data_IF_709732966452
#
_entry.id   IF_709732966452
#
_cell.length_a   1.000
_cell.length_b   1.000
_cell.length_c   1.000
_cell.angle_alpha   90.00
_cell.angle_beta   90.00
_cell.angle_gamma   90.00
#
_symmetry.space_group_name_H-M   'P 1'
#
loop_
_entity.id
_entity.type
_entity.pdbx_description
1 polymer ?
#
# COMPACT_ATOMS: atom_id res chain seq x y z
N UNK A 1 32.59 -13.85 -1.16
CA UNK A 1 31.07 -13.50 -0.39
C UNK A 1 30.05 -13.58 -1.59
N UNK A 2 29.83 -14.88 -1.81
CA UNK A 2 28.65 -15.33 -2.20
C UNK A 2 27.65 -14.53 -1.71
N UNK A 3 26.77 -13.55 -2.41
CA UNK A 3 25.20 -13.31 -1.65
C UNK A 3 24.38 -13.82 -2.30
N UNK A 4 23.67 -14.69 -1.14
CA UNK A 4 23.02 -15.22 -1.52
C UNK A 4 21.73 -14.44 -2.28
N UNK A 5 21.05 -15.20 -3.13
CA UNK A 5 20.06 -14.54 -3.94
C UNK A 5 18.91 -14.74 -3.06
N UNK A 6 19.02 -14.77 -1.60
CA UNK A 6 17.54 -15.01 -0.85
C UNK A 6 16.16 -14.33 -1.32
N UNK A 7 15.08 -15.28 -1.46
CA UNK A 7 13.88 -14.94 -2.49
C UNK A 7 13.36 -13.90 -1.29
N UNK A 8 13.94 -12.33 -1.95
CA UNK A 8 13.10 -10.73 -1.56
C UNK A 8 11.64 -11.33 -1.51
N UNK A 9 10.82 -12.30 -0.97
CA UNK A 9 9.77 -12.33 -0.61
C UNK A 9 8.40 -10.72 -0.63
N UNK A 10 9.19 -9.74 -0.61
CA UNK A 10 8.57 -8.35 -0.91
C UNK A 10 8.72 -7.99 -1.83
N UNK A 11 9.25 -8.57 -2.90
CA UNK A 11 8.91 -8.37 -4.62
C UNK A 11 7.65 -8.76 -5.15
N UNK A 12 6.80 -8.02 -5.71
CA UNK A 12 5.72 -7.62 -6.76
C UNK A 12 6.51 -8.48 -7.29
N UNK A 13 5.06 -9.57 -7.73
CA UNK A 13 5.08 -10.76 -8.99
C UNK A 13 4.16 -10.01 -10.02
N UNK A 14 4.82 -10.17 -11.00
CA UNK A 14 3.75 -9.31 -12.10
C UNK A 14 3.68 -10.27 -13.31
N UNK A 15 2.81 -9.72 -14.32
CA UNK A 15 2.73 -9.96 -15.53
C UNK A 15 2.81 -8.96 -16.65
N UNK A 16 2.79 -9.41 -17.69
CA UNK A 16 2.69 -8.36 -19.06
C UNK A 16 1.57 -9.16 -19.93
N UNK A 17 0.84 -8.01 -20.24
CA UNK A 17 -0.73 -8.84 -21.46
C UNK A 17 -0.35 -7.71 -22.59
N UNK A 18 0.11 -8.41 -23.40
CA UNK A 18 0.78 -7.60 -24.89
C UNK A 18 -0.47 -7.57 -26.05
N UNK A 19 -1.29 -6.11 -25.95
CA UNK A 19 -2.35 -5.61 -27.28
C UNK A 19 -1.59 -5.21 -28.45
N UNK A 20 -1.16 -6.34 -29.13
CA UNK A 20 -0.60 -6.17 -30.18
C UNK A 20 -0.77 -6.75 -31.33
N UNK A 21 -0.57 -5.92 -32.59
CA UNK A 21 -0.91 -6.25 -33.91
C UNK A 21 -0.01 -8.03 -33.87
N UNK A 22 1.27 -7.86 -33.51
CA UNK A 22 2.51 -8.72 -34.13
C UNK A 22 2.39 -9.74 -32.68
N UNK A 23 2.37 -10.94 -32.41
CA UNK A 23 2.54 -11.89 -31.71
C UNK A 23 4.20 -12.35 -31.23
N UNK A 24 4.67 -12.48 -32.37
CA UNK A 24 6.45 -12.35 -32.07
C UNK A 24 6.92 -11.51 -31.65
N UNK A 25 6.36 -10.26 -31.50
CA UNK A 25 7.14 -8.86 -30.77
C UNK A 25 7.08 -9.19 -29.15
N UNK A 26 5.82 -10.37 -28.43
CA UNK A 26 5.80 -10.70 -26.91
C UNK A 26 7.02 -10.61 -26.30
N UNK A 27 8.17 -11.70 -26.63
CA UNK A 27 9.66 -11.40 -26.14
C UNK A 27 10.22 -10.55 -25.70
N UNK A 28 10.23 -9.60 -26.84
CA UNK A 28 11.04 -8.17 -26.75
C UNK A 28 10.29 -7.26 -25.70
N UNK A 29 8.56 -7.39 -26.28
CA UNK A 29 8.12 -6.35 -25.23
C UNK A 29 8.21 -6.74 -23.75
N UNK A 30 8.00 -7.94 -23.41
CA UNK A 30 8.28 -8.87 -22.04
C UNK A 30 9.55 -8.42 -21.51
N UNK A 31 10.84 -8.20 -22.44
CA UNK A 31 12.30 -7.97 -21.99
C UNK A 31 12.11 -5.98 -21.93
N UNK A 32 11.76 -5.60 -22.67
CA UNK A 32 11.07 -3.56 -22.42
C UNK A 32 10.79 -3.69 -21.22
N UNK A 33 9.27 -4.45 -21.16
CA UNK A 33 8.52 -4.50 -19.55
C UNK A 33 9.96 -4.74 -18.72
N UNK A 34 10.48 -6.02 -18.35
CA UNK A 34 12.09 -6.04 -17.28
C UNK A 34 12.48 -5.32 -17.17
N UNK A 35 13.47 -4.21 -18.28
CA UNK A 35 13.73 -2.38 -17.87
C UNK A 35 13.07 -1.71 -17.73
N UNK A 36 11.88 -1.47 -17.87
CA UNK A 36 11.31 -0.37 -17.85
C UNK A 36 10.70 -0.77 -16.32
N UNK A 37 10.06 -1.76 -15.41
CA UNK A 37 9.97 -1.93 -14.26
C UNK A 37 11.57 -1.86 -13.16
N UNK A 38 12.48 -1.84 -14.00
CA UNK A 38 13.61 -1.77 -13.31
C UNK A 38 14.41 -0.55 -12.93
N UNK A 39 13.46 0.62 -14.16
CA UNK A 39 14.01 1.64 -13.89
C UNK A 39 13.02 2.49 -13.56
N UNK A 40 11.82 1.85 -13.00
CA UNK A 40 11.03 2.28 -12.26
C UNK A 40 11.36 1.70 -10.71
N UNK A 41 11.72 0.85 -9.85
CA UNK A 41 12.03 0.80 -8.98
C UNK A 41 13.32 1.48 -8.79
N UNK A 42 14.15 1.75 -9.40
CA UNK A 42 15.65 2.87 -9.21
C UNK A 42 15.38 4.45 -9.11
N UNK A 43 14.34 4.69 -9.54
CA UNK A 43 13.55 5.87 -9.14
C UNK A 43 12.70 5.86 -7.82
N UNK A 44 11.74 4.71 -7.88
CA UNK A 44 10.85 4.88 -6.60
C UNK A 44 11.69 4.66 -5.38
N UNK A 45 13.15 3.73 -5.55
CA UNK A 45 13.54 4.23 -3.96
C UNK A 45 14.78 5.33 -3.98
N UNK A 46 14.49 6.24 -4.82
CA UNK A 46 14.76 7.99 -4.54
C UNK A 46 14.02 8.61 -3.98
N UNK A 47 12.90 8.31 -4.05
CA UNK A 47 11.61 8.69 -3.70
C UNK A 47 11.26 8.32 -2.57
N UNK A 48 11.78 7.05 -1.68
CA UNK A 48 11.50 6.38 -0.66
C UNK A 48 10.07 6.22 -1.02
N UNK A 49 9.89 5.56 -2.14
CA UNK A 49 8.79 4.60 -2.42
C UNK A 49 9.38 2.92 -2.70
N UNK A 50 8.04 2.12 -1.54
CA UNK A 50 8.85 0.69 -1.79
C UNK A 50 8.09 0.29 -3.30
N UNK A 51 8.68 0.30 -4.41
CA UNK A 51 8.20 -0.14 -5.36
C UNK A 51 8.99 -1.47 -6.52
N UNK A 52 9.30 -2.34 -5.81
CA UNK A 52 10.06 -3.29 -6.12
C UNK A 52 9.37 -4.47 -6.70
N UNK A 53 10.11 -4.65 -7.75
CA UNK A 53 9.54 -5.84 -8.45
C UNK A 53 10.13 -7.17 -8.77
N UNK A 54 9.51 -8.38 -9.30
CA UNK A 54 10.80 -9.21 -9.76
C UNK A 54 11.43 -9.11 -11.35
N UNK A 55 12.59 -9.66 -10.79
CA UNK A 55 13.24 -9.22 -12.52
C UNK A 55 12.46 -9.71 -13.74
N UNK A 56 11.86 -10.55 -13.64
CA UNK A 56 10.79 -11.06 -14.74
C UNK A 56 9.96 -11.14 -14.62
N UNK A 57 8.46 -11.03 -15.61
CA UNK A 57 7.23 -11.17 -15.63
C UNK A 57 7.12 -13.11 -15.05
N UNK A 58 5.95 -13.55 -14.72
CA UNK A 58 5.89 -14.76 -14.67
C UNK A 58 5.04 -15.29 -15.75
N UNK A 59 4.45 -14.30 -16.77
CA UNK A 59 3.94 -14.80 -18.03
C UNK A 59 3.68 -13.34 -18.39
N UNK A 60 4.18 -13.50 -19.81
CA UNK A 60 3.92 -12.35 -21.03
C UNK A 60 2.79 -13.75 -21.70
N UNK A 61 1.48 -12.91 -22.27
CA UNK A 61 0.02 -12.92 -22.97
C UNK A 61 -0.36 -12.23 -24.05
N UNK A 62 0.35 -12.55 -25.13
CA UNK A 62 -0.04 -12.43 -26.42
C UNK A 62 -2.07 -11.66 -26.55
N UNK A 63 -2.49 -10.50 -26.77
CA UNK A 63 -4.26 -10.59 -27.28
C UNK A 63 -4.31 -9.78 -28.25
N UNK A 64 -4.84 -10.37 -29.61
CA UNK A 64 -5.59 -9.59 -30.29
C UNK A 64 -5.65 -7.97 -30.18
N UNK A 65 -5.42 -7.41 -31.05
CA UNK A 65 -5.93 -5.75 -31.05
C UNK A 65 -7.10 -6.04 -31.33
N UNK A 66 -8.54 -4.96 -30.72
CA UNK A 66 -9.88 -5.32 -30.63
C UNK A 66 -10.76 -6.42 -30.57
N UNK A 67 -9.89 -6.85 -29.38
CA UNK A 67 -10.64 -8.57 -28.94
C UNK A 67 -10.88 -8.29 -27.45
N UNK A 68 -11.81 -8.13 -27.05
CA UNK A 68 -12.11 -7.98 -25.48
C UNK A 68 -11.94 -9.48 -24.77
N UNK A 69 -12.90 -10.38 -25.59
CA UNK A 69 -12.99 -11.86 -25.12
C UNK A 69 -11.76 -12.80 -24.69
N UNK A 70 -10.75 -12.13 -25.74
CA UNK A 70 -9.07 -12.77 -25.79
C UNK A 70 -8.62 -12.01 -24.11
N UNK A 71 -8.64 -10.39 -24.30
CA UNK A 71 -7.94 -9.88 -23.25
C UNK A 71 -8.76 -10.47 -21.89
N UNK A 72 -10.30 -10.63 -21.73
CA UNK A 72 -11.01 -11.02 -20.56
C UNK A 72 -10.20 -12.78 -20.12
N UNK A 73 -10.38 -13.81 -20.93
CA UNK A 73 -9.72 -14.53 -21.08
C UNK A 73 -7.80 -15.00 -20.36
N UNK A 74 -7.15 -13.45 -21.12
CA UNK A 74 -5.72 -13.46 -20.45
C UNK A 74 -5.83 -13.04 -18.62
N UNK A 75 -6.80 -12.11 -18.91
CA UNK A 75 -6.69 -11.77 -17.23
C UNK A 75 -6.75 -12.85 -16.47
N UNK A 76 -8.08 -13.37 -16.83
CA UNK A 76 -8.61 -14.49 -15.95
C UNK A 76 -7.73 -15.76 -15.80
N UNK A 77 -6.68 -16.19 -17.07
CA UNK A 77 -5.97 -17.01 -16.57
C UNK A 77 -5.02 -16.94 -15.86
N UNK A 78 -4.12 -15.30 -15.94
CA UNK A 78 -3.34 -14.73 -15.12
C UNK A 78 -3.46 -15.16 -13.77
N UNK A 79 -5.12 -14.66 -12.96
CA UNK A 79 -5.54 -14.88 -11.65
C UNK A 79 -5.48 -16.41 -10.94
N UNK A 80 -5.77 -17.19 -12.14
CA UNK A 80 -6.13 -18.67 -11.71
C UNK A 80 -4.55 -19.13 -11.87
N UNK A 81 -3.80 -19.50 -12.92
CA UNK A 81 -2.40 -20.07 -13.21
C UNK A 81 -1.52 -19.58 -11.92
N UNK A 82 -1.15 -18.10 -11.96
CA UNK A 82 -0.33 -16.91 -10.92
C UNK A 82 -1.11 -16.37 -9.76
N UNK A 83 -1.59 -17.04 -8.80
CA UNK A 83 -2.70 -16.49 -8.17
C UNK A 83 -1.74 -15.07 -6.92
N UNK A 84 -0.07 -15.58 -7.03
CA UNK A 84 1.01 -14.50 -6.63
C UNK A 84 0.80 -13.13 -7.44
N UNK A 85 0.51 -12.97 -8.45
CA UNK A 85 0.84 -11.46 -9.60
C UNK A 85 0.22 -10.98 -8.99
N UNK A 86 0.52 -9.45 -8.22
CA UNK A 86 -0.32 -8.53 -8.06
C UNK A 86 -0.40 -7.59 -9.03
N UNK A 87 0.61 -7.34 -10.19
CA UNK A 87 0.57 -6.43 -11.37
C UNK A 87 0.93 -6.53 -12.68
N UNK A 88 0.01 -5.95 -13.09
CA UNK A 88 -0.34 -6.15 -14.79
C UNK A 88 0.33 -5.01 -15.44
N UNK A 89 1.50 -5.06 -16.38
CA UNK A 89 2.10 -4.15 -17.27
C UNK A 89 0.64 -4.39 -18.59
N UNK A 90 0.34 -3.79 -19.24
CA UNK A 90 -0.57 -4.03 -20.56
C UNK A 90 0.03 -2.88 -21.15
N UNK A 91 0.43 -3.68 -22.63
CA UNK A 91 1.17 -3.12 -23.67
C UNK A 91 -0.41 -2.67 -24.78
N UNK A 92 -0.48 -1.65 -24.98
CA UNK A 92 -1.40 -1.01 -25.40
C UNK A 92 -1.27 -0.67 -27.01
N UNK A 93 -2.19 -0.90 -27.93
CA UNK A 93 -1.25 -0.66 -29.11
C UNK A 93 -1.47 0.89 -29.76
N UNK A 94 -2.76 1.58 -29.41
CA UNK A 94 -2.58 2.89 -29.18
C UNK A 94 -2.94 3.83 -28.25
N UNK A 95 -3.03 5.47 -28.72
CA UNK A 95 -3.50 6.10 -27.52
C UNK A 95 -5.28 6.04 -27.74
N UNK A 96 -6.47 6.30 -26.91
CA UNK A 96 -7.60 5.69 -26.43
C UNK A 96 -8.21 4.52 -27.04
N UNK A 97 -7.20 3.82 -26.83
CA UNK A 97 -7.94 2.19 -27.64
C UNK A 97 -8.20 2.03 -26.72
N UNK A 98 -9.55 0.50 -26.96
CA UNK A 98 -10.87 0.56 -25.81
C UNK A 98 -9.63 -0.73 -24.69
N UNK A 99 -8.88 -1.36 -25.41
CA UNK A 99 -7.70 -2.12 -24.08
C UNK A 99 -7.54 -1.16 -23.07
N UNK A 100 -7.60 0.00 -23.28
CA UNK A 100 -7.36 0.69 -21.89
C UNK A 100 -8.38 0.57 -21.16
N UNK A 101 -10.16 0.75 -21.39
CA UNK A 101 -10.83 0.50 -20.22
C UNK A 101 -11.01 -0.77 -19.74
N UNK A 102 -10.68 -1.76 -20.56
CA UNK A 102 -10.64 -3.21 -20.71
C UNK A 102 -9.56 -3.61 -19.52
N UNK A 103 -8.81 -3.03 -19.66
CA UNK A 103 -7.48 -3.46 -18.58
C UNK A 103 -8.15 -2.71 -17.22
N UNK A 104 -8.74 -1.58 -16.97
CA UNK A 104 -9.04 -0.92 -16.09
C UNK A 104 -10.45 -1.88 -15.27
N UNK A 105 -11.06 -1.92 -15.96
CA UNK A 105 -12.37 -2.80 -15.72
C UNK A 105 -11.69 -4.43 -15.36
N UNK A 106 -10.90 -5.22 -15.91
CA UNK A 106 -10.82 -6.38 -16.02
C UNK A 106 -9.57 -6.80 -14.74
N UNK A 107 -8.35 -5.76 -14.48
CA UNK A 107 -7.81 -5.21 -13.09
C UNK A 107 -8.66 -5.35 -12.04
N UNK A 108 -9.46 -4.40 -12.09
CA UNK A 108 -10.11 -3.75 -10.75
C UNK A 108 -11.15 -5.28 -10.63
N UNK A 109 -11.69 -5.76 -11.53
CA UNK A 109 -12.43 -7.22 -11.11
C UNK A 109 -11.33 -8.02 -10.81
N UNK A 110 -10.26 -8.17 -10.53
CA UNK A 110 -9.37 -9.41 -9.88
C UNK A 110 -8.62 -8.95 -9.56
N UNK A 111 -8.44 -7.88 -8.83
CA UNK A 111 -7.65 -7.33 -7.92
C UNK A 111 -6.35 -6.46 -8.36
N UNK A 112 -6.01 -6.96 -9.27
CA UNK A 112 -4.19 -6.30 -10.30
C UNK A 112 -4.55 -5.01 -9.75
N UNK A 113 -3.14 -4.33 -9.74
CA UNK A 113 -2.69 -3.25 -9.65
C UNK A 113 -1.99 -3.30 -11.08
N UNK A 114 -2.36 -2.31 -11.82
CA UNK A 114 -2.24 -2.07 -13.42
C UNK A 114 -1.03 -0.84 -13.88
N UNK A 115 -0.77 -1.29 -15.07
CA UNK A 115 -0.04 0.29 -15.58
C UNK A 115 -0.06 0.15 -17.42
N UNK A 116 -0.45 0.84 -18.26
CA UNK A 116 -0.60 0.61 -19.35
C UNK A 116 0.28 1.39 -19.93
N UNK A 117 1.00 0.61 -20.76
CA UNK A 117 2.32 2.17 -22.12
C UNK A 117 1.85 1.29 -23.27
N UNK A 118 2.03 2.57 -23.89
CA UNK A 118 1.67 2.78 -25.65
C UNK A 118 3.08 1.83 -26.47
N UNK A 119 2.47 1.14 -27.30
CA UNK A 119 3.54 0.24 -28.00
C UNK A 119 4.76 0.72 -28.96
N UNK A 120 4.09 1.80 -29.15
CA UNK A 120 4.81 2.89 -29.46
C UNK A 120 6.09 3.55 -28.67
N UNK A 121 5.95 3.65 -27.73
CA UNK A 121 6.90 4.40 -26.24
C UNK A 121 7.40 2.93 -25.72
N UNK A 122 6.92 1.74 -25.99
CA UNK A 122 7.99 0.14 -25.76
C UNK A 122 8.75 -0.13 -27.01
N UNK A 123 8.77 0.54 -28.00
CA UNK A 123 9.56 -0.22 -29.26
C UNK A 123 11.03 0.66 -28.89
N UNK A 124 10.59 2.19 -28.76
CA UNK A 124 11.87 3.16 -28.35
C UNK A 124 12.37 3.51 -27.30
N UNK A 125 11.74 2.54 -25.95
CA UNK A 125 11.74 2.64 -24.87
C UNK A 125 12.14 4.65 -24.09
N UNK A 126 10.75 5.01 -24.94
CA UNK A 126 10.72 6.25 -24.61
C UNK A 126 11.79 7.31 -24.71
N UNK A 127 12.56 6.30 -26.30
CA UNK A 127 13.57 7.65 -26.47
C UNK A 127 12.67 8.96 -26.92
N UNK A 128 12.03 8.97 -28.15
CA UNK A 128 11.12 9.70 -28.27
C UNK A 128 10.45 10.96 -27.24
N UNK A 129 10.05 10.33 -26.20
CA UNK A 129 9.42 11.56 -25.09
C UNK A 129 10.49 11.86 -24.29
N UNK A 130 11.71 11.53 -24.07
CA UNK A 130 13.25 12.45 -24.06
C UNK A 130 13.61 13.14 -24.93
N UNK A 131 12.97 12.72 -26.46
CA UNK A 131 13.31 14.02 -27.47
C UNK A 131 12.39 15.12 -27.43
N UNK A 132 11.27 15.13 -27.04
CA UNK A 132 10.08 16.03 -27.04
C UNK A 132 10.38 16.78 -25.57
N UNK A 133 11.77 16.43 -24.43
CA UNK A 133 11.83 17.33 -23.96
C UNK A 133 11.31 17.20 -22.19
N UNK A 134 10.56 16.05 -22.50
CA UNK A 134 9.97 14.96 -20.66
C UNK A 134 11.53 14.42 -20.51
N UNK A 135 11.28 15.00 -19.28
CA UNK A 135 12.35 13.91 -18.43
C UNK A 135 11.95 12.50 -18.65
N UNK A 136 12.50 11.20 -18.64
CA UNK A 136 12.00 10.53 -18.15
C UNK A 136 11.94 10.01 -16.93
N UNK A 137 13.15 10.36 -15.54
CA UNK A 137 12.50 10.59 -14.29
C UNK A 137 11.15 10.95 -13.93
N UNK A 138 10.30 11.71 -14.62
CA UNK A 138 9.31 12.25 -14.33
C UNK A 138 8.76 10.96 -14.80
N UNK A 139 8.37 10.34 -16.11
CA UNK A 139 7.69 9.61 -16.29
C UNK A 139 7.69 8.08 -15.09
N UNK A 140 8.72 8.11 -14.66
CA UNK A 140 9.23 6.69 -14.00
C UNK A 140 8.75 6.75 -12.25
N UNK A 141 9.03 8.42 -12.20
CA UNK A 141 8.25 8.64 -10.72
C UNK A 141 7.01 8.92 -10.55
N UNK A 142 6.00 9.07 -11.81
CA UNK A 142 4.74 9.31 -11.79
C UNK A 142 4.13 7.31 -11.89
N UNK A 143 4.78 6.65 -12.64
CA UNK A 143 4.55 5.32 -12.27
C UNK A 143 4.67 4.98 -10.94
N UNK A 144 5.90 4.53 -10.31
CA UNK A 144 6.20 4.65 -8.65
C UNK A 144 5.34 5.30 -7.96
N UNK A 145 4.76 6.29 -8.20
CA UNK A 145 3.67 7.19 -7.21
C UNK A 145 2.21 6.75 -7.57
N UNK A 146 2.08 5.89 -8.53
CA UNK A 146 0.86 5.31 -9.13
C UNK A 146 0.60 4.18 -8.47
N UNK A 147 2.36 3.24 -8.56
CA UNK A 147 1.89 1.93 -7.82
C UNK A 147 1.98 2.17 -6.34
N UNK A 148 2.81 2.89 -6.19
CA UNK A 148 2.22 3.10 -4.44
C UNK A 148 0.67 2.98 -3.77
N UNK A 149 0.09 3.93 -4.85
CA UNK A 149 -0.84 4.40 -4.37
C UNK A 149 -1.84 3.05 -4.64
N UNK A 150 -1.91 2.84 -5.71
CA UNK A 150 -2.76 1.42 -5.70
C UNK A 150 -2.28 0.25 -5.21
N UNK A 151 -1.40 -0.30 -4.07
CA UNK A 151 -0.95 -0.95 -3.48
C UNK A 151 -1.52 -0.33 -2.24
N UNK A 152 -1.24 0.23 -1.76
CA UNK A 152 -1.77 1.30 -0.73
C UNK A 152 -3.53 1.33 -0.23
N UNK A 153 -4.07 0.92 -1.64
CA UNK A 153 -5.04 1.04 -2.10
C UNK A 153 -5.77 -0.54 -1.34
N UNK A 154 -5.43 -1.51 -2.22
CA UNK A 154 -5.24 -2.69 -2.49
C UNK A 154 -5.14 -3.34 -0.47
N UNK A 155 -3.78 -2.92 -0.12
CA UNK A 155 -4.00 -3.25 1.10
C UNK A 155 -5.00 -2.83 2.15
N UNK A 156 -4.94 -1.38 1.93
CA UNK A 156 -6.15 -0.67 2.61
C UNK A 156 -7.73 -0.92 2.35
N UNK A 157 -8.14 -1.77 1.30
CA UNK A 157 -9.19 -1.71 1.07
C UNK A 157 -10.39 -2.41 1.91
N UNK A 158 -10.92 -1.58 2.90
CA UNK A 158 -11.84 -1.40 3.39
C UNK A 158 -13.14 -1.03 2.11
N UNK A 159 -13.85 -1.97 2.14
CA UNK A 159 -14.52 -2.39 1.45
C UNK A 159 -15.64 -0.95 0.74
N UNK A 160 -15.80 -0.59 0.16
CA UNK A 160 -16.69 0.43 -0.90
C UNK A 160 -18.22 0.91 -0.42
N UNK A 161 -18.49 -0.10 0.37
CA UNK A 161 -20.10 -0.32 0.74
C UNK A 161 -19.72 0.17 2.45
N UNK A 162 -18.21 0.19 2.94
CA UNK A 162 -17.78 0.06 4.44
C UNK A 162 -16.73 1.10 4.18
N UNK A 163 -17.34 2.51 3.56
CA UNK A 163 -16.42 3.79 3.54
C UNK A 163 -16.80 4.27 4.65
N UNK A 164 -15.80 4.98 5.64
CA UNK A 164 -16.03 6.12 6.62
C UNK A 164 -16.56 7.25 5.95
N UNK A 165 -17.31 7.96 6.42
CA UNK A 165 -18.15 8.82 5.37
C UNK A 165 -16.93 9.87 4.81
N UNK A 166 -17.25 10.44 3.46
CA UNK A 166 -16.07 11.04 3.05
C UNK A 166 -16.72 12.59 2.65
N UNK A 167 -16.47 13.79 3.64
CA UNK A 167 -16.87 14.88 3.95
C UNK A 167 -16.27 15.93 3.36
N UNK A 168 -16.82 16.71 2.28
CA UNK A 168 -16.13 17.39 1.23
C UNK A 168 -16.46 19.29 1.70
N UNK A 169 -15.52 19.72 2.50
CA UNK A 169 -15.86 21.31 2.57
C UNK A 169 -15.25 22.10 1.91
N UNK A 170 -15.67 22.73 1.06
CA UNK A 170 -14.74 24.14 0.47
C UNK A 170 -15.49 25.39 0.86
N UNK A 171 -14.60 26.40 0.99
CA UNK A 171 -14.85 27.96 0.80
C UNK A 171 -14.93 27.95 -0.94
N UNK A 172 -15.80 28.34 -1.32
CA UNK A 172 -15.96 28.84 -3.06
C UNK A 172 -14.93 29.19 -3.86
N UNK A 173 -13.74 29.59 -3.32
CA UNK A 173 -12.86 30.06 -4.41
C UNK A 173 -11.61 29.05 -4.36
N UNK A 174 -11.73 27.94 -3.52
CA UNK A 174 -10.58 26.63 -3.98
C UNK A 174 -11.26 25.55 -4.04
N UNK A 175 -10.60 24.52 -4.45
CA UNK A 175 -10.30 23.35 -4.64
C UNK A 175 -10.83 22.55 -3.38
N UNK A 176 -11.85 22.05 -2.98
CA UNK A 176 -11.92 21.35 -1.68
C UNK A 176 -10.86 20.22 -1.72
N UNK A 177 -9.75 20.45 -0.56
CA UNK A 177 -8.73 19.22 -0.64
C UNK A 177 -9.30 18.02 -0.02
N UNK A 178 -8.77 16.71 -0.05
CA UNK A 178 -9.28 15.65 0.74
C UNK A 178 -8.90 15.63 1.94
N UNK A 179 -9.96 16.60 2.98
CA UNK A 179 -9.61 15.83 4.50
C UNK A 179 -10.40 14.66 4.94
N UNK A 180 -9.14 13.52 4.55
CA UNK A 180 -9.72 12.46 5.70
C UNK A 180 -10.05 12.66 6.65
N UNK A 181 -10.95 12.55 7.21
CA UNK A 181 -11.19 12.24 8.37
C UNK A 181 -12.09 10.80 8.83
N UNK A 182 -11.27 11.22 9.72
CA UNK A 182 -11.39 9.49 10.90
C UNK A 182 -12.93 9.14 11.04
N UNK A 183 -13.29 7.78 10.57
CA UNK A 183 -14.77 7.19 11.33
C UNK A 183 -14.95 7.35 12.53
N UNK A 184 -14.09 7.20 13.82
CA UNK A 184 -13.67 7.44 14.92
C UNK A 184 -13.91 9.04 15.36
N UNK A 185 -13.49 10.12 14.47
CA UNK A 185 -13.95 11.54 14.70
C UNK A 185 -14.97 12.07 14.45
N UNK A 186 -15.90 11.71 13.04
CA UNK A 186 -17.25 11.53 13.10
C UNK A 186 -18.40 11.36 14.07
N UNK A 187 -17.90 9.59 14.51
CA UNK A 187 -18.67 8.58 15.31
C UNK A 187 -18.59 10.00 16.80
N UNK A 188 -17.50 10.47 17.18
CA UNK A 188 -17.49 11.24 18.31
C UNK A 188 -18.45 12.51 18.13
N UNK A 189 -17.88 13.34 17.12
CA UNK A 189 -18.20 14.78 16.94
C UNK A 189 -19.95 14.25 16.39
N UNK A 190 -20.51 13.37 16.30
CA UNK A 190 -22.05 12.94 16.21
C UNK A 190 -22.51 12.72 17.32
N UNK A 191 -21.77 11.90 18.49
CA UNK A 191 -22.70 11.43 19.55
C UNK A 191 -22.04 12.66 20.84
N UNK A 192 -21.14 13.38 20.41
CA UNK A 192 -21.04 14.93 21.35
C UNK A 192 -22.22 15.68 20.87
N UNK A 193 -22.21 16.06 20.02
CA UNK A 193 -23.40 16.81 19.89
C UNK A 193 -25.02 16.34 19.95
N UNK A 194 -25.28 15.36 19.88
CA UNK A 194 -26.48 14.32 19.94
C UNK A 194 -26.68 14.24 21.07
N UNK A 195 -25.25 13.55 21.94
CA UNK A 195 -25.59 13.24 23.62
C UNK A 195 -25.84 14.36 24.47
N UNK A 196 -25.22 15.90 23.96
CA UNK A 196 -24.99 17.13 25.12
C UNK A 196 -24.33 16.70 26.38
N UNK A 197 -23.56 15.16 26.66
CA UNK A 197 -22.65 15.03 27.61
C UNK A 197 -21.43 15.75 27.07
N UNK A 198 -20.67 16.44 28.04
CA UNK A 198 -19.42 17.29 27.90
C UNK A 198 -18.34 16.60 28.41
N UNK A 199 -19.27 14.79 29.16
CA UNK A 199 -17.70 13.82 29.73
C UNK A 199 -17.71 12.89 27.86
N UNK A 200 -16.07 13.14 27.67
CA UNK A 200 -15.50 13.05 27.03
C UNK A 200 -15.60 11.51 26.87
N UNK A 201 -16.14 10.59 25.78
CA UNK A 201 -15.68 9.26 25.17
C UNK A 201 -14.68 9.30 24.61
N UNK A 202 -13.35 9.25 24.90
CA UNK A 202 -12.18 9.34 24.30
C UNK A 202 -12.58 8.15 22.68
N UNK A 203 -11.78 8.96 21.73
CA UNK A 203 -11.66 8.23 20.16
C UNK A 203 -10.69 6.82 20.45
N UNK A 204 -10.63 6.34 21.40
CA UNK A 204 -9.65 5.05 22.33
C UNK A 204 -10.66 4.18 22.34
N UNK A 205 -10.46 2.81 22.31
CA UNK A 205 -11.16 1.95 23.24
C UNK A 205 -9.35 1.70 24.12
N UNK A 206 -9.87 2.55 25.37
CA UNK A 206 -8.76 2.66 26.29
C UNK A 206 -8.09 1.19 26.70
N UNK A 207 -9.52 0.47 26.85
CA UNK A 207 -9.37 -1.16 26.94
C UNK A 207 -8.22 -2.12 25.95
N UNK A 208 -8.18 -1.33 24.86
CA UNK A 208 -7.24 -1.44 24.02
C UNK A 208 -5.96 -0.73 23.32
N UNK A 209 -5.69 0.07 24.29
CA UNK A 209 -4.42 0.73 24.26
C UNK A 209 -3.34 0.67 25.13
N UNK A 210 -2.09 0.91 25.27
CA UNK A 210 -1.04 0.90 25.74
C UNK A 210 -0.28 1.88 25.57
N UNK A 211 0.63 2.57 26.99
CA UNK A 211 1.39 3.33 27.10
C UNK A 211 2.90 2.87 26.96
N UNK A 212 3.34 3.29 26.32
CA UNK A 212 5.14 3.44 25.58
C UNK A 212 5.80 4.13 26.19
N UNK A 213 7.20 3.79 26.76
CA UNK A 213 7.92 4.83 26.93
C UNK A 213 9.61 4.16 26.92
N UNK A 214 10.71 4.88 27.19
CA UNK A 214 11.89 4.32 26.91
C UNK A 214 12.48 4.49 25.58
N UNK A 215 11.28 4.50 24.36
CA UNK A 215 11.97 4.71 23.04
C UNK A 215 12.77 5.53 22.48
N UNK A 216 13.99 5.48 21.28
CA UNK A 216 14.62 6.17 21.07
C UNK A 216 13.63 7.45 20.29
N UNK A 217 13.97 9.45 20.91
CA UNK A 217 13.25 10.03 20.16
C UNK A 217 13.28 10.07 18.87
N UNK A 218 14.22 9.73 18.19
CA UNK A 218 13.95 9.62 16.53
C UNK A 218 13.43 8.97 15.94
N UNK A 219 12.38 7.90 16.82
CA UNK A 219 11.31 7.31 16.10
C UNK A 219 10.07 8.30 15.86
N UNK A 220 9.34 8.28 14.46
CA UNK A 220 8.03 8.23 14.55
C UNK A 220 6.65 7.18 14.51
N UNK A 221 5.96 7.75 14.60
CA UNK A 221 4.39 6.93 14.61
C UNK A 221 4.71 5.24 14.01
N UNK A 222 5.39 5.31 12.98
CA UNK A 222 5.35 4.34 11.99
C UNK A 222 6.56 3.06 12.45
N UNK A 223 7.69 3.52 12.73
CA UNK A 223 9.17 3.27 14.33
C UNK A 223 8.46 2.67 14.94
N UNK A 224 7.40 3.52 16.35
CA UNK A 224 6.90 2.77 17.05
C UNK A 224 6.23 1.65 16.84
N UNK A 225 4.96 1.87 15.63
CA UNK A 225 4.44 0.80 15.51
C UNK A 225 5.10 -0.59 15.08
N UNK A 226 6.66 -0.52 14.48
CA UNK A 226 7.65 -1.80 14.25
C UNK A 226 7.89 -2.35 15.60
N UNK A 227 7.74 -1.36 16.82
CA UNK A 227 8.12 -2.44 17.55
C UNK A 227 7.38 -3.42 18.56
N UNK A 228 5.95 -3.21 17.63
CA UNK A 228 5.09 -4.39 18.03
C UNK A 228 5.00 -5.58 16.96
N UNK A 229 6.08 -6.35 16.32
CA UNK A 229 5.91 -7.28 15.41
C UNK A 229 4.61 -7.94 15.74
N UNK A 230 3.73 -8.26 14.26
CA UNK A 230 2.89 -9.32 14.20
C UNK A 230 1.38 -8.88 14.77
N UNK A 231 1.40 -7.71 15.91
CA UNK A 231 0.22 -7.03 16.41
C UNK A 231 -0.30 -5.98 15.51
N UNK A 232 -1.48 -6.24 15.11
CA UNK A 232 -2.36 -5.09 14.61
C UNK A 232 -2.75 -3.72 15.43
N UNK A 233 -1.70 -2.94 15.32
CA UNK A 233 -1.93 -1.82 15.58
C UNK A 233 -2.47 -0.60 14.62
N UNK A 234 -3.68 0.24 15.00
CA UNK A 234 -4.37 0.88 14.65
C UNK A 234 -4.19 2.59 14.31
N UNK A 235 -3.62 2.66 15.63
CA UNK A 235 -3.17 3.98 15.90
C UNK A 235 -1.84 4.11 16.91
N UNK A 236 -0.66 5.24 16.75
CA UNK A 236 -0.11 5.53 17.29
C UNK A 236 -0.10 6.84 17.48
N UNK A 237 0.34 8.00 18.76
CA UNK A 237 0.09 9.26 19.46
C UNK A 237 0.93 9.68 20.25
N UNK A 238 2.40 10.17 19.63
CA UNK A 238 3.25 10.64 20.70
C UNK A 238 2.89 11.81 21.25
N UNK A 239 3.35 11.70 22.17
CA UNK A 239 3.33 13.23 23.37
C UNK A 239 4.43 13.35 23.99
N UNK A 240 5.04 14.09 24.12
CA UNK A 240 6.05 15.02 25.18
C UNK A 240 7.36 13.14 25.70
N UNK A 241 7.83 12.18 25.28
CA UNK A 241 8.57 11.63 25.68
C UNK A 241 7.85 10.57 25.64
N UNK A 242 6.43 10.01 25.80
CA UNK A 242 5.64 8.88 26.04
C UNK A 242 5.24 8.59 24.71
N UNK A 243 4.54 7.44 24.14
CA UNK A 243 3.71 7.24 23.18
C UNK A 243 2.03 6.08 23.41
N UNK A 244 1.32 6.95 23.20
CA UNK A 244 -0.03 5.74 23.31
C UNK A 244 0.24 5.04 22.00
N UNK A 245 -0.11 3.79 22.24
CA UNK A 245 -0.23 2.87 20.99
C UNK A 245 -1.51 2.32 21.32
N UNK A 246 -2.25 2.05 19.72
CA UNK A 246 -3.95 1.42 19.90
C UNK A 246 -3.63 0.42 19.20
N UNK A 247 -4.27 -0.71 19.65
CA UNK A 247 -4.35 -2.00 19.07
C UNK A 247 -5.82 -2.34 18.54
N UNK A 248 -6.16 -2.91 17.63
CA UNK A 248 -7.09 -3.85 17.23
C UNK A 248 -8.18 -4.22 18.23
N UNK A 249 -7.61 -4.78 18.96
CA UNK A 249 -8.28 -5.64 20.14
C UNK A 249 -7.92 -5.35 21.58
N UNK A 250 -8.20 -5.20 22.72
CA UNK A 250 -7.45 -5.70 23.95
C UNK A 250 -7.13 -6.88 24.60
N UNK A 251 -6.59 -7.94 23.50
CA UNK A 251 -5.63 -9.13 23.51
C UNK A 251 -4.48 -8.98 22.78
N UNK A 252 -4.55 -8.28 21.67
CA UNK A 252 -3.38 -7.80 20.78
C UNK A 252 -2.63 -6.42 22.44
N UNK A 253 -3.52 -5.77 22.81
CA UNK A 253 -2.83 -4.91 23.82
C UNK A 253 -2.17 -5.66 25.02
N UNK A 254 -3.08 -6.69 25.42
CA UNK A 254 -2.03 -7.25 26.77
C UNK A 254 -0.93 -8.26 26.19
N UNK A 255 -1.00 -8.44 24.96
CA UNK A 255 0.30 -9.29 24.23
C UNK A 255 1.48 -8.76 24.05
N UNK A 256 1.24 -6.89 23.83
CA UNK A 256 2.22 -5.57 23.92
C UNK A 256 2.37 -5.70 25.06
N UNK A 257 2.30 -5.36 26.10
CA UNK A 257 2.56 -5.29 27.76
C UNK A 257 3.54 -6.84 27.89
N UNK A 258 3.66 -7.60 26.90
CA UNK A 258 4.47 -9.08 27.59
C UNK A 258 6.06 -8.68 26.83
N UNK A 259 5.56 -7.51 25.75
CA UNK A 259 7.37 -7.19 25.53
C UNK A 259 7.77 -6.03 25.99
N UNK A 260 7.51 -5.65 27.41
CA UNK A 260 8.00 -4.69 28.14
C UNK A 260 9.14 -5.18 28.83
N UNK A 261 10.11 -4.21 29.02
CA UNK A 261 11.52 -5.00 29.36
C UNK A 261 12.41 -5.47 27.98
N UNK A 262 12.06 -5.08 26.76
CA UNK A 262 12.76 -5.60 25.92
C UNK A 262 13.55 -4.35 25.38
N UNK A 263 15.22 -4.39 25.67
CA UNK A 263 16.38 -3.93 24.95
C UNK A 263 15.65 -3.79 23.63
N UNK A 264 16.16 -2.44 23.00
CA UNK A 264 15.99 -1.93 21.82
C UNK A 264 17.28 -1.76 21.22
N UNK A 265 17.97 -1.11 22.14
CA UNK A 265 19.22 -1.01 21.78
C UNK A 265 20.37 -0.60 23.29
N UNK A 266 21.67 -0.09 23.15
CA UNK A 266 22.67 -0.21 24.43
C UNK A 266 21.74 1.10 25.18
N UNK A 267 21.19 2.10 25.13
CA UNK A 267 20.78 3.24 25.59
C UNK A 267 19.12 3.13 26.16
N UNK A 268 18.57 2.49 25.06
CA UNK A 268 17.23 2.51 24.97
C UNK A 268 16.17 1.06 25.45
N UNK A 269 15.50 1.08 26.68
CA UNK A 269 14.01 -0.34 26.97
C UNK A 269 13.26 0.32 27.09
N UNK A 270 12.04 -0.52 26.22
CA UNK A 270 10.87 0.01 26.14
C UNK A 270 10.23 -1.25 27.00
N UNK A 271 9.28 -0.08 27.47
CA UNK A 271 8.76 0.24 28.62
C UNK A 271 7.20 0.28 28.23
N UNK A 272 6.12 -1.33 28.22
CA UNK A 272 4.71 -0.92 27.87
C UNK A 272 3.60 -1.20 29.37
N UNK A 273 3.24 -0.16 29.18
CA UNK A 273 1.72 -0.47 30.15
C UNK A 273 0.60 -0.40 29.65
N UNK A 274 -0.04 -1.16 29.86
CA UNK A 274 -1.93 -1.24 29.82
C UNK A 274 -2.48 0.22 30.45
N UNK A 275 -3.24 0.88 29.57
CA UNK A 275 -4.52 1.58 29.88
C UNK A 275 -5.24 1.51 30.48
N UNK A 276 -5.72 -0.20 30.38
CA UNK A 276 -7.07 -0.93 30.75
C UNK A 276 -6.94 -1.33 31.93
N UNK A 277 -7.55 -1.35 32.92
CA UNK A 277 -7.68 -1.83 34.66
C UNK A 277 -7.98 -3.30 34.39
N UNK A 278 -8.55 -3.60 33.96
CA UNK A 278 -9.15 -5.10 33.57
C UNK A 278 -7.19 -5.74 32.28
N UNK A 279 -7.01 -5.67 31.57
CA UNK A 279 -5.38 -6.19 31.85
C UNK A 279 -4.43 -5.81 32.53
N UNK A 280 -4.41 -4.43 33.13
CA UNK A 280 -3.43 -4.62 34.09
C UNK A 280 -3.32 -5.59 35.41
N UNK A 281 -5.01 -5.84 35.35
CA UNK A 281 -5.34 -7.20 36.75
C UNK A 281 -4.82 -8.63 36.10
N UNK A 282 -5.17 -8.59 35.06
CA UNK A 282 -4.73 -9.83 34.33
C UNK A 282 -2.95 -9.95 34.23
N UNK A 283 -2.60 -9.28 33.92
CA UNK A 283 -0.97 -9.43 34.21
C UNK A 283 -0.61 -9.57 35.17
N UNK A 284 -1.20 -8.61 36.44
CA UNK A 284 -0.84 -9.13 37.58
C UNK A 284 -1.00 -10.81 38.15
N UNK A 285 -2.39 -11.49 37.81
CA UNK A 285 -2.42 -12.22 38.08
C UNK A 285 -1.10 -13.67 37.37
N UNK A 286 -0.38 -13.05 36.60
CA UNK A 286 0.47 -14.03 35.45
C UNK A 286 1.65 -13.68 35.88
N UNK A 287 1.42 -13.07 36.85
CA UNK A 287 3.25 -12.85 37.39
C UNK A 287 3.29 -13.52 38.63
N UNK A 288 2.41 -14.50 39.15
CA UNK A 288 2.19 -15.05 40.20
C UNK A 288 2.86 -16.73 39.92
#
# INVERSE_FOLDING_TARGET
MIFSEDDDALRMRWAVVCSVPDATMVDYLSDFSSWFLSEVTKVAAKLNIYARFEERAKVAMHVPVGNFDACAVAYEKIRKNWPAVMFILHILPEKNAPEYEWMRSLSAAHGFVRQGVLLENALDKFASVSQQGNNLYTVFSNVAQWVARATSKLCLDKDPANKPYDLRIGSGVVMPGNTKIDQDAIQTAVNTVLSRSAHMLPLHREESAVQITGFPTSLNEFGLAQLFPGLKVTGVIISQGKATVTFATKFLAYEACQLSSKKLDPYHTLHVESLSPEVKEQLELSVK
#
